data_IF_521881341686
#
_entry.id   IF_521881341686
#
_cell.length_a   1.000
_cell.length_b   1.000
_cell.length_c   1.000
_cell.angle_alpha   90.00
_cell.angle_beta   90.00
_cell.angle_gamma   90.00
#
_symmetry.space_group_name_H-M   'P 1'
#
loop_
_entity.id
_entity.type
_entity.pdbx_description
1 polymer ?
#
# COMPACT_ATOMS: atom_id res chain seq x y z
N UNK A 1 24.92 12.05 -9.77
CA UNK A 1 24.76 10.73 -10.24
C UNK A 1 25.05 11.04 -12.00
N UNK A 2 25.11 12.53 -12.48
CA UNK A 2 25.24 12.79 -13.52
C UNK A 2 26.18 12.76 -14.50
N UNK A 3 27.18 13.05 -13.67
CA UNK A 3 28.77 12.72 -14.31
C UNK A 3 28.98 11.10 -14.42
N UNK A 4 28.59 10.32 -13.31
CA UNK A 4 28.96 8.92 -13.48
C UNK A 4 28.26 8.44 -15.08
N UNK A 5 26.91 8.97 -14.97
CA UNK A 5 26.06 8.62 -16.44
C UNK A 5 26.76 8.96 -17.81
N UNK A 6 27.20 10.18 -17.64
CA UNK A 6 28.19 10.66 -18.89
C UNK A 6 29.00 9.73 -19.19
N UNK A 7 29.84 9.16 -17.80
CA UNK A 7 30.85 8.32 -18.11
C UNK A 7 30.82 6.94 -18.39
N UNK A 8 29.51 6.26 -18.00
CA UNK A 8 29.58 4.90 -17.96
C UNK A 8 29.61 4.17 -16.82
N UNK A 9 29.35 4.84 -15.59
CA UNK A 9 30.13 4.60 -14.36
C UNK A 9 29.05 4.35 -13.09
N UNK A 10 27.62 4.70 -13.47
CA UNK A 10 26.52 4.08 -12.44
C UNK A 10 26.52 2.71 -12.14
N UNK A 11 27.04 2.05 -12.81
CA UNK A 11 26.90 0.43 -12.03
C UNK A 11 28.24 0.23 -10.84
N UNK A 12 29.39 0.89 -11.00
CA UNK A 12 30.47 1.09 -10.22
C UNK A 12 29.85 2.20 -8.57
N UNK A 13 28.76 3.02 -8.93
CA UNK A 13 28.10 3.76 -8.01
C UNK A 13 27.46 2.73 -7.39
N UNK A 14 26.60 1.81 -8.24
CA UNK A 14 25.49 0.98 -7.14
C UNK A 14 26.52 0.13 -6.46
N UNK A 15 27.76 -0.48 -7.24
CA UNK A 15 27.77 -1.85 -6.70
C UNK A 15 29.26 -1.02 -5.16
N UNK A 16 29.43 0.03 -5.24
CA UNK A 16 30.39 0.79 -4.01
C UNK A 16 29.24 1.40 -3.11
N UNK A 17 28.07 1.46 -3.04
CA UNK A 17 27.08 2.23 -2.30
C UNK A 17 26.40 0.98 -0.98
N UNK A 18 26.48 -0.93 -2.26
CA UNK A 18 26.20 -1.72 -1.34
C UNK A 18 27.26 -2.11 -0.52
N UNK A 19 28.65 -2.14 -1.16
CA UNK A 19 29.76 -2.52 -0.52
C UNK A 19 30.30 -1.64 0.73
N UNK A 20 29.85 -0.53 0.68
CA UNK A 20 30.16 0.26 2.04
C UNK A 20 29.25 0.41 2.66
N UNK A 21 27.96 0.58 2.65
CA UNK A 21 26.94 0.56 3.43
C UNK A 21 26.85 -0.77 4.54
N UNK A 22 27.00 -1.91 3.57
CA UNK A 22 27.37 -3.21 4.57
C UNK A 22 28.77 -3.39 5.21
N UNK A 23 29.83 -2.68 4.76
CA UNK A 23 31.12 -2.70 5.58
C UNK A 23 31.35 -1.75 7.03
N UNK A 24 29.70 -0.93 6.55
CA UNK A 24 29.67 0.36 7.79
C UNK A 24 28.53 -0.49 8.80
N UNK A 25 27.65 -1.28 8.35
CA UNK A 25 27.19 -1.58 8.92
C UNK A 25 27.97 -3.04 10.11
N UNK A 26 28.35 -3.37 9.12
CA UNK A 26 29.35 -5.05 9.90
C UNK A 26 30.48 -4.55 10.96
N UNK A 27 30.88 -2.91 10.93
CA UNK A 27 32.03 -2.28 11.61
C UNK A 27 31.15 -1.98 12.71
N UNK A 28 29.90 -1.62 12.73
CA UNK A 28 28.85 -0.71 13.64
C UNK A 28 27.78 -1.97 14.28
N UNK A 29 27.77 -2.77 14.05
CA UNK A 29 26.99 -3.39 14.35
C UNK A 29 25.71 -3.38 16.04
N UNK A 30 26.74 -2.91 17.29
CA UNK A 30 26.60 -2.63 18.38
C UNK A 30 25.29 -1.37 18.29
N UNK A 31 26.02 -0.70 17.41
CA UNK A 31 24.61 0.81 17.25
C UNK A 31 23.77 0.68 16.12
N UNK A 32 23.38 -0.13 15.19
CA UNK A 32 22.69 -0.45 14.22
C UNK A 32 21.88 -1.84 15.16
N UNK A 33 22.32 -2.38 16.01
CA UNK A 33 21.39 -3.87 16.88
C UNK A 33 20.74 -4.03 15.23
N UNK A 34 19.07 -4.24 15.58
CA UNK A 34 17.92 -4.66 14.50
C UNK A 34 17.46 -3.74 13.33
N UNK A 35 18.08 -2.90 13.16
CA UNK A 35 17.60 -1.55 12.52
C UNK A 35 17.80 -1.87 11.05
N UNK A 36 16.25 -1.50 10.92
CA UNK A 36 16.28 -1.43 8.84
C UNK A 36 17.27 -0.36 8.79
N UNK A 37 17.86 -0.44 7.26
CA UNK A 37 18.85 0.38 6.73
C UNK A 37 18.23 0.27 5.43
N UNK A 38 17.75 1.53 4.80
CA UNK A 38 17.10 2.01 3.72
C UNK A 38 18.81 2.29 2.68
N UNK A 39 18.25 1.69 1.60
CA UNK A 39 19.52 1.74 0.54
C UNK A 39 18.96 2.25 -0.79
N UNK A 40 19.43 3.31 -1.27
CA UNK A 40 19.50 3.78 -2.72
C UNK A 40 19.56 2.88 -3.85
N UNK A 41 19.06 2.33 -4.86
CA UNK A 41 19.41 1.26 -5.50
C UNK A 41 18.71 2.36 -7.03
N UNK A 42 19.74 2.05 -8.30
CA UNK A 42 19.85 2.58 -9.49
C UNK A 42 19.32 1.65 -10.50
N UNK A 43 18.13 2.09 -10.98
CA UNK A 43 17.12 1.03 -11.50
C UNK A 43 18.28 0.60 -13.15
N UNK A 44 18.53 1.35 -13.67
CA UNK A 44 19.28 1.58 -15.06
C UNK A 44 20.84 0.62 -14.41
N UNK A 45 21.05 0.39 -13.33
CA UNK A 45 22.42 0.03 -13.25
C UNK A 45 22.54 -0.67 -11.90
N UNK A 46 21.37 -1.65 -11.13
CA UNK A 46 21.66 -2.46 -10.36
C UNK A 46 22.34 -3.45 -10.32
N UNK A 47 23.02 -3.87 -8.90
CA UNK A 47 24.17 -4.86 -8.44
C UNK A 47 23.75 -6.18 -9.83
N UNK A 48 24.47 -6.82 -10.02
CA UNK A 48 24.03 -7.79 -10.27
C UNK A 48 24.35 -9.38 -9.49
N UNK A 49 23.54 -10.19 -9.70
CA UNK A 49 23.63 -11.21 -9.21
C UNK A 49 24.79 -11.93 -8.65
N UNK A 50 25.55 -11.53 -9.75
CA UNK A 50 26.99 -12.51 -9.07
C UNK A 50 27.79 -11.35 -7.82
N UNK A 51 27.80 -10.07 -8.62
CA UNK A 51 28.57 -9.31 -7.04
C UNK A 51 27.39 -8.95 -5.60
N UNK A 52 25.85 -9.35 -5.89
CA UNK A 52 24.92 -9.55 -4.97
C UNK A 52 25.22 -10.57 -4.14
N UNK A 53 25.26 -11.87 -4.66
CA UNK A 53 25.80 -13.07 -3.89
C UNK A 53 27.10 -13.00 -3.46
N UNK A 54 28.35 -12.36 -4.18
CA UNK A 54 29.67 -12.21 -3.36
C UNK A 54 29.71 -11.85 -2.02
N UNK A 55 28.35 -10.83 -1.52
CA UNK A 55 27.97 -9.51 -0.63
C UNK A 55 27.73 -10.27 0.27
N UNK A 56 26.79 -11.52 -0.25
CA UNK A 56 25.75 -12.20 0.94
C UNK A 56 26.49 -13.13 1.59
N UNK A 57 27.55 -13.81 0.69
CA UNK A 57 28.82 -14.58 1.33
C UNK A 57 29.58 -13.45 2.16
N UNK A 58 29.59 -12.67 2.51
CA UNK A 58 30.59 -11.67 3.16
C UNK A 58 29.83 -11.22 4.82
N UNK A 59 28.49 -11.19 4.31
CA UNK A 59 27.83 -10.18 5.36
C UNK A 59 26.14 -10.90 5.02
N UNK A 60 26.30 -12.17 4.97
CA UNK A 60 24.57 -12.54 5.05
C UNK A 60 24.29 -12.22 5.88
N UNK A 61 24.32 -12.52 7.04
CA UNK A 61 24.01 -12.11 8.58
C UNK A 61 23.23 -10.68 8.81
N UNK A 62 23.17 -9.90 7.71
CA UNK A 62 23.17 -8.29 8.48
C UNK A 62 21.94 -7.95 7.00
N UNK A 63 22.30 -9.13 6.03
CA UNK A 63 21.41 -8.63 4.54
C UNK A 63 20.11 -8.75 4.91
N UNK A 64 19.10 -8.88 5.80
CA UNK A 64 17.93 -8.95 6.26
C UNK A 64 17.73 -7.52 6.65
N UNK A 65 18.89 -7.00 7.39
CA UNK A 65 18.77 -5.64 7.81
C UNK A 65 18.17 -4.56 6.88
N UNK A 66 18.53 -5.06 5.07
CA UNK A 66 18.46 -3.98 4.01
C UNK A 66 16.91 -4.15 3.43
N UNK A 67 16.79 -2.47 3.29
CA UNK A 67 15.33 -1.97 2.55
C UNK A 67 15.88 -1.91 1.33
N UNK A 68 15.72 -2.22 0.15
CA UNK A 68 16.42 -1.51 -0.68
C UNK A 68 15.40 -0.81 -1.26
N UNK A 69 15.51 0.50 -2.10
CA UNK A 69 14.85 1.59 -2.51
C UNK A 69 14.27 1.82 -3.98
N UNK A 70 13.49 1.51 -4.63
CA UNK A 70 13.11 2.59 -6.00
C UNK A 70 12.67 3.23 -6.11
N UNK A 71 12.89 4.39 -6.92
CA UNK A 71 12.16 5.42 -7.08
C UNK A 71 10.46 4.97 -7.76
N UNK A 72 9.36 5.48 -7.61
CA UNK A 72 8.59 5.39 -8.06
C UNK A 72 8.54 5.41 -9.72
N UNK A 73 9.39 6.06 -10.43
CA UNK A 73 9.61 6.42 -12.16
C UNK A 73 9.98 5.29 -12.83
N UNK A 74 10.99 4.67 -11.72
CA UNK A 74 11.94 3.50 -12.32
C UNK A 74 11.12 2.49 -13.51
N UNK A 75 11.83 2.85 -14.63
CA UNK A 75 10.84 1.75 -15.95
C UNK A 75 11.21 0.25 -15.76
N UNK A 76 10.72 -0.47 -14.87
CA UNK A 76 11.23 -1.99 -14.86
C UNK A 76 10.17 -2.13 -15.40
N UNK A 77 10.33 -3.34 -16.44
CA UNK A 77 10.07 -4.22 -17.01
C UNK A 77 9.45 -5.39 -16.58
N UNK A 78 8.66 -6.02 -16.14
CA UNK A 78 8.14 -7.35 -15.69
C UNK A 78 9.18 -8.10 -15.67
N UNK A 79 9.61 -8.43 -16.41
CA UNK A 79 10.68 -9.59 -16.31
C UNK A 79 12.06 -8.85 -15.23
N UNK A 80 12.46 -8.05 -15.30
CA UNK A 80 13.65 -7.39 -14.77
C UNK A 80 12.95 -7.07 -12.91
N UNK A 81 11.86 -6.96 -12.87
CA UNK A 81 11.22 -6.59 -11.56
C UNK A 81 11.02 -8.32 -11.36
N UNK A 82 10.60 -9.26 -11.71
CA UNK A 82 10.06 -10.55 -10.99
C UNK A 82 11.65 -11.07 -10.42
N UNK A 83 12.84 -10.92 -11.45
CA UNK A 83 14.01 -11.60 -11.15
C UNK A 83 15.02 -10.38 -9.90
N UNK A 84 14.43 -9.03 -9.96
CA UNK A 84 15.20 -8.26 -8.97
C UNK A 84 14.25 -8.83 -7.33
N UNK A 85 13.03 -9.19 -7.67
CA UNK A 85 12.10 -9.58 -6.47
C UNK A 85 12.81 -10.89 -6.04
N UNK A 86 12.96 -11.73 -6.67
CA UNK A 86 13.44 -13.26 -6.58
C UNK A 86 15.01 -13.22 -5.79
N UNK A 87 15.79 -12.17 -6.34
CA UNK A 87 17.06 -12.03 -5.33
C UNK A 87 17.22 -11.67 -4.30
N UNK A 88 16.53 -9.96 -4.43
CA UNK A 88 16.08 -9.13 -2.86
C UNK A 88 15.79 -10.20 -1.85
N UNK A 89 14.74 -10.81 -2.33
CA UNK A 89 14.14 -11.96 -1.00
C UNK A 89 14.32 -13.07 -1.17
N UNK A 90 15.18 -13.17 -1.67
CA UNK A 90 16.09 -15.08 -1.09
C UNK A 90 16.69 -14.44 -0.25
N UNK A 91 17.51 -13.65 0.13
CA UNK A 91 18.42 -13.47 1.02
C UNK A 91 17.55 -12.49 2.04
N UNK A 92 16.52 -12.66 1.96
CA UNK A 92 15.45 -11.65 3.01
C UNK A 92 15.38 -10.20 2.83
N UNK A 93 16.16 -9.43 2.24
CA UNK A 93 15.79 -8.14 1.79
C UNK A 93 14.90 -7.73 1.88
N UNK A 94 14.66 -6.29 2.21
CA UNK A 94 13.12 -5.67 1.97
C UNK A 94 12.95 -4.76 0.84
N UNK A 95 11.78 -4.84 -0.14
CA UNK A 95 12.20 -3.78 -1.28
C UNK A 95 11.03 -2.54 -0.67
N UNK A 96 11.27 -0.78 -0.59
CA UNK A 96 10.79 -0.22 -0.74
C UNK A 96 10.41 0.62 -2.20
N UNK A 97 8.98 1.55 -2.20
CA UNK A 97 9.18 2.38 -3.07
C UNK A 97 9.08 3.49 -2.75
N UNK A 98 9.91 4.37 -3.16
CA UNK A 98 10.60 5.66 -3.14
C UNK A 98 9.89 6.95 -3.81
N UNK A 99 9.55 7.96 -3.11
CA UNK A 99 8.95 9.18 -3.52
C UNK A 99 7.71 8.94 -3.94
N UNK A 100 6.61 7.80 -2.97
CA UNK A 100 5.23 7.74 -3.58
C UNK A 100 4.39 9.07 -3.72
N UNK A 101 3.86 9.20 -4.65
CA UNK A 101 2.64 10.47 -4.55
C UNK A 101 3.35 11.90 -5.16
N UNK A 102 4.60 11.90 -5.21
CA UNK A 102 5.71 13.24 -5.62
C UNK A 102 4.32 13.96 -7.00
N UNK A 103 3.89 12.91 -7.72
CA UNK A 103 3.03 13.84 -8.93
C UNK A 103 2.55 12.66 -10.09
N UNK A 104 3.08 11.61 -9.93
CA UNK A 104 2.49 10.92 -11.11
C UNK A 104 2.49 9.07 -10.30
N UNK A 105 1.47 9.02 -9.24
CA UNK A 105 1.49 7.75 -8.89
C UNK A 105 1.14 6.64 -9.87
N UNK A 106 2.30 5.93 -9.38
CA UNK A 106 2.47 4.58 -10.35
C UNK A 106 1.87 3.44 -9.91
N UNK A 107 0.85 3.50 -9.92
CA UNK A 107 -0.01 2.27 -9.26
C UNK A 107 0.59 0.91 -9.67
N UNK A 108 0.93 0.74 -10.61
CA UNK A 108 1.30 -0.02 -11.69
C UNK A 108 2.86 -0.64 -11.17
N UNK A 109 3.86 0.12 -10.85
CA UNK A 109 5.05 0.14 -10.47
C UNK A 109 4.87 -0.72 -8.85
N UNK A 110 3.74 -0.24 -8.31
CA UNK A 110 3.44 -0.94 -6.82
C UNK A 110 3.02 -2.34 -6.67
N UNK A 111 1.89 -2.50 -8.01
CA UNK A 111 1.57 -3.91 -8.00
C UNK A 111 2.78 -4.96 -9.09
N UNK A 112 3.15 -4.49 -9.48
CA UNK A 112 4.19 -4.99 -10.10
C UNK A 112 6.01 -5.73 -9.19
N UNK A 113 6.17 -4.87 -8.16
CA UNK A 113 7.17 -4.41 -7.23
C UNK A 113 6.74 -5.39 -6.14
N UNK A 114 5.47 -5.34 -5.82
CA UNK A 114 5.27 -5.96 -4.47
C UNK A 114 6.05 -5.73 -3.60
N UNK A 115 6.00 -4.25 -3.24
CA UNK A 115 7.04 -3.98 -2.36
C UNK A 115 6.49 -4.17 -0.57
N UNK A 116 7.82 -4.32 0.50
CA UNK A 116 7.43 -4.57 1.75
C UNK A 116 7.12 -3.16 2.56
N UNK A 117 7.53 -1.67 1.70
CA UNK A 117 7.46 -0.74 1.91
C UNK A 117 7.39 0.20 0.95
N UNK A 118 6.56 1.21 1.78
CA UNK A 118 5.68 2.53 0.40
C UNK A 118 6.22 3.35 1.61
N UNK A 119 6.96 4.73 0.73
CA UNK A 119 7.61 5.90 1.34
C UNK A 119 6.89 6.99 0.69
N UNK A 120 6.15 7.73 1.53
CA UNK A 120 5.21 8.56 0.72
C UNK A 120 5.87 10.07 0.67
N UNK A 121 5.52 10.63 -0.04
CA UNK A 121 7.08 11.84 -0.31
C UNK A 121 6.33 13.03 0.63
N UNK A 122 7.28 13.66 0.49
CA UNK A 122 7.43 14.89 1.49
C UNK A 122 5.93 16.10 0.93
N UNK A 123 5.64 16.03 -0.62
CA UNK A 123 4.70 16.76 -0.67
C UNK A 123 3.69 16.54 -0.16
N UNK A 124 3.14 15.31 -0.30
CA UNK A 124 2.03 14.72 0.49
C UNK A 124 2.29 15.12 2.19
N UNK A 125 2.80 15.18 2.70
CA UNK A 125 3.34 14.92 3.87
C UNK A 125 3.81 16.78 5.03
N UNK A 126 4.09 17.51 3.79
CA UNK A 126 4.17 18.48 4.33
C UNK A 126 2.85 19.40 4.37
N UNK A 127 2.63 20.35 5.28
CA UNK A 127 1.62 20.69 6.12
C UNK A 127 0.00 19.80 6.07
N UNK A 128 0.22 18.63 6.40
CA UNK A 128 -0.51 17.45 6.09
C UNK A 128 -1.77 17.77 7.36
N UNK A 129 -1.20 18.76 8.56
CA UNK A 129 -2.42 19.17 9.66
C UNK A 129 -3.12 20.15 9.23
N UNK A 130 -2.87 20.44 8.28
CA UNK A 130 -4.26 21.52 8.03
C UNK A 130 -4.58 21.02 7.11
N UNK A 131 -4.15 20.35 6.40
CA UNK A 131 -4.73 19.49 5.24
C UNK A 131 -5.66 18.70 4.68
N UNK A 132 -6.47 18.67 5.07
CA UNK A 132 -7.96 17.37 4.69
C UNK A 132 -7.55 16.58 3.75
N UNK A 133 -7.49 17.34 2.53
CA UNK A 133 -7.42 16.80 1.17
C UNK A 133 -6.16 15.37 1.44
N UNK A 134 -4.86 16.43 2.01
CA UNK A 134 -3.58 15.32 1.72
C UNK A 134 -4.14 14.41 2.44
N UNK A 135 -4.76 14.21 4.03
CA UNK A 135 -5.38 13.40 4.84
C UNK A 135 -6.00 12.26 4.51
N UNK A 136 -6.86 12.67 3.70
CA UNK A 136 -7.51 11.81 3.09
C UNK A 136 -6.79 10.55 1.80
N UNK A 137 -6.22 11.32 1.45
CA UNK A 137 -5.44 10.51 0.16
C UNK A 137 -4.27 10.25 1.21
N UNK A 138 -3.43 10.08 2.19
CA UNK A 138 -2.48 9.35 3.38
C UNK A 138 -3.17 8.23 3.43
N UNK A 139 -4.85 8.32 3.95
CA UNK A 139 -5.74 7.45 4.35
C UNK A 139 -5.49 6.35 3.15
N UNK A 140 -6.25 6.55 2.87
CA UNK A 140 -6.40 5.50 0.98
C UNK A 140 -4.94 4.99 0.70
N UNK A 141 -3.69 5.58 0.75
CA UNK A 141 -2.63 4.75 0.61
C UNK A 141 -2.29 3.95 2.06
N UNK A 142 -2.81 4.32 3.12
CA UNK A 142 -2.19 3.65 4.01
C UNK A 142 -3.63 1.69 4.36
N UNK A 143 -4.78 2.43 3.88
CA UNK A 143 -5.34 1.15 3.60
C UNK A 143 -5.40 0.42 2.78
N UNK A 144 -4.76 0.73 1.46
CA UNK A 144 -4.07 -0.10 0.46
C UNK A 144 -3.30 -0.67 0.85
N UNK A 145 -2.08 -0.49 1.64
CA UNK A 145 -0.76 -0.60 2.26
C UNK A 145 -1.21 -1.99 3.23
N UNK A 146 -2.09 -1.77 3.67
CA UNK A 146 -2.46 -2.68 4.70
C UNK A 146 -3.02 -3.78 4.72
N UNK A 147 -4.12 -3.68 3.75
CA UNK A 147 -4.54 -4.81 2.89
C UNK A 147 -3.86 -5.67 2.02
N UNK A 148 -2.39 -5.21 1.53
CA UNK A 148 -1.33 -5.89 0.89
C UNK A 148 -0.30 -6.18 1.71
N UNK A 149 -0.45 -5.85 3.07
CA UNK A 149 0.63 -6.19 4.19
C UNK A 149 1.81 -5.44 3.62
N UNK A 150 1.61 -3.97 3.46
CA UNK A 150 2.94 -3.05 3.10
C UNK A 150 2.54 -2.03 4.25
N UNK A 151 3.94 -1.68 4.58
CA UNK A 151 4.25 -0.90 5.37
C UNK A 151 4.57 0.75 4.46
N UNK A 152 3.99 1.58 5.80
CA UNK A 152 3.57 3.32 5.16
C UNK A 152 5.06 3.78 5.42
N UNK A 153 5.99 4.58 5.09
CA UNK A 153 6.35 5.36 5.48
C UNK A 153 6.67 6.74 5.28
N UNK A 154 5.99 7.37 5.86
CA UNK A 154 5.78 8.87 6.14
C UNK A 154 7.54 9.82 5.68
N UNK A 155 7.42 10.43 4.98
CA UNK A 155 8.74 11.35 5.08
C UNK A 155 8.67 12.69 4.99
N UNK A 156 10.06 13.40 5.09
CA UNK A 156 10.14 14.85 5.38
C UNK A 156 9.10 15.53 6.60
N UNK A 157 8.57 14.68 7.28
CA UNK A 157 7.81 14.96 8.68
C UNK A 157 8.83 15.95 9.49
N UNK A 158 8.25 17.28 9.55
CA UNK A 158 9.66 18.60 10.18
C UNK A 158 8.56 19.20 11.37
N UNK A 159 7.45 18.90 11.43
CA UNK A 159 6.94 19.59 12.64
C UNK A 159 6.46 18.42 13.61
N UNK A 160 5.74 18.76 14.78
CA UNK A 160 4.80 17.98 15.77
C UNK A 160 3.88 17.67 14.94
N UNK A 161 3.03 18.92 14.37
CA UNK A 161 1.67 18.37 14.23
C UNK A 161 1.59 17.47 13.08
N UNK A 162 2.26 17.37 12.01
CA UNK A 162 2.48 16.54 10.85
C UNK A 162 2.58 14.95 11.53
N UNK A 163 3.94 14.88 12.20
CA UNK A 163 3.93 14.01 13.12
C UNK A 163 2.86 13.23 13.73
N UNK A 164 2.29 14.05 14.23
CA UNK A 164 0.69 13.73 15.12
C UNK A 164 -0.24 13.11 14.53
N UNK A 165 -0.47 14.08 13.44
CA UNK A 165 -1.27 13.73 12.15
C UNK A 165 -1.10 12.02 11.54
N UNK A 166 0.14 12.08 11.26
CA UNK A 166 0.63 10.70 10.53
C UNK A 166 0.68 9.46 11.39
N UNK A 167 1.02 9.22 12.61
CA UNK A 167 0.57 8.44 13.59
C UNK A 167 -0.40 8.28 13.75
N UNK A 168 -1.51 8.83 13.88
CA UNK A 168 -2.82 8.61 13.95
C UNK A 168 -3.36 8.21 12.77
N UNK A 169 -3.09 8.32 11.76
CA UNK A 169 -4.03 8.16 10.40
C UNK A 169 -3.22 6.52 10.37
N UNK A 170 -2.36 6.25 11.00
CA UNK A 170 -1.57 4.92 10.97
C UNK A 170 -0.39 4.67 10.21
N UNK A 171 0.43 5.52 9.96
CA UNK A 171 1.82 5.39 9.28
C UNK A 171 2.63 4.73 9.76
N UNK A 172 3.71 3.18 9.70
CA UNK A 172 4.27 2.46 10.38
C UNK A 172 5.71 2.93 10.56
N UNK A 173 6.26 3.96 9.75
CA UNK A 173 7.12 4.40 10.19
C UNK A 173 7.34 5.93 10.12
N UNK A 174 8.33 6.80 10.30
CA UNK A 174 8.54 8.23 9.58
C UNK A 174 9.69 8.47 9.65
N UNK A 175 10.04 9.33 9.15
CA UNK A 175 11.87 10.03 8.72
C UNK A 175 11.28 11.43 8.23
N UNK A 176 12.59 12.08 8.83
CA UNK A 176 12.14 13.54 8.78
C UNK A 176 13.40 14.44 9.68
N UNK A 177 13.35 15.59 9.70
CA UNK A 177 13.97 16.66 10.50
C UNK A 177 13.79 16.80 11.66
N UNK A 178 12.23 16.41 11.97
CA UNK A 178 11.95 16.30 13.56
C UNK A 178 12.22 15.06 13.83
N UNK A 179 12.47 14.41 13.85
CA UNK A 179 12.97 12.75 14.14
C UNK A 179 14.93 12.90 14.00
N UNK A 180 15.57 12.94 13.36
CA UNK A 180 16.76 13.37 12.81
C UNK A 180 17.09 14.19 11.48
N UNK A 181 18.14 15.42 11.78
CA UNK A 181 19.06 15.41 10.23
C UNK A 181 19.86 14.80 10.06
N UNK A 182 19.93 14.66 8.87
CA UNK A 182 20.98 14.33 8.09
C UNK A 182 22.78 14.28 8.81
N UNK A 183 23.34 13.66 8.98
CA UNK A 183 25.32 13.54 9.37
C UNK A 183 25.52 12.34 9.34
N UNK A 184 26.87 12.90 8.87
CA UNK A 184 27.97 12.47 8.50
C UNK A 184 27.97 11.25 9.93
N UNK A 185 27.59 11.01 11.17
CA UNK A 185 28.16 10.39 11.95
C UNK A 185 26.97 9.76 11.71
N UNK A 186 27.05 8.28 12.43
CA UNK A 186 25.87 7.26 12.82
C UNK A 186 24.96 7.74 14.18
N UNK A 187 24.09 8.03 14.19
CA UNK A 187 22.67 8.21 15.10
C UNK A 187 21.96 7.35 15.32
N UNK A 188 22.18 6.53 16.43
CA UNK A 188 21.69 5.30 16.93
C UNK A 188 19.83 5.47 17.16
N UNK A 189 19.66 6.37 18.04
CA UNK A 189 18.37 6.93 18.34
C UNK A 189 17.78 8.25 18.20
N UNK A 190 16.40 8.56 18.24
CA UNK A 190 16.18 9.71 18.25
C UNK A 190 16.03 9.99 19.36
N UNK A 191 16.12 11.77 19.41
CA UNK A 191 15.90 12.45 20.57
C UNK A 191 14.68 11.45 21.75
N UNK A 192 15.23 11.70 22.69
CA UNK A 192 14.29 11.07 23.82
C UNK A 192 12.58 11.96 24.08
N UNK A 193 12.88 13.18 23.98
CA UNK A 193 11.93 13.70 24.23
C UNK A 193 10.90 13.78 23.07
N UNK A 194 11.41 13.42 21.71
CA UNK A 194 10.77 12.81 20.50
C UNK A 194 9.86 11.69 20.64
N UNK A 195 10.89 10.46 20.94
CA UNK A 195 10.66 9.08 21.30
C UNK A 195 9.45 9.10 22.21
N UNK A 196 9.54 9.93 23.66
CA UNK A 196 7.91 10.02 24.32
C UNK A 196 6.70 10.53 23.70
N UNK A 197 6.47 11.42 22.57
CA UNK A 197 6.14 12.26 22.25
C UNK A 197 5.23 10.92 21.16
N UNK A 198 6.37 10.02 20.48
CA UNK A 198 5.77 9.05 19.27
C UNK A 198 4.87 7.93 20.27
N UNK A 199 5.27 7.69 21.42
CA UNK A 199 4.86 6.28 22.02
C UNK A 199 3.44 7.03 22.84
N UNK A 200 3.10 8.12 23.09
CA UNK A 200 1.96 8.81 23.86
C UNK A 200 0.67 8.79 21.98
N UNK A 201 1.59 9.60 21.26
CA UNK A 201 0.58 9.51 19.97
C UNK A 201 0.37 7.98 19.55
N UNK A 202 0.97 6.96 19.82
CA UNK A 202 0.91 5.61 19.45
C UNK A 202 -0.48 4.74 20.35
N UNK A 203 -0.30 5.45 22.01
CA UNK A 203 -1.20 5.08 22.56
C UNK A 203 -2.63 5.43 22.64
N UNK A 204 -2.61 6.81 21.71
CA UNK A 204 -3.97 7.55 21.25
C UNK A 204 -4.56 6.65 20.33
N UNK A 205 -3.71 6.04 19.82
CA UNK A 205 -4.11 5.60 18.50
C UNK A 205 -5.08 4.89 18.46
N UNK A 206 -6.53 5.15 17.80
CA UNK A 206 -7.45 4.14 17.70
C UNK A 206 -6.96 2.84 17.81
N UNK A 207 -7.29 1.56 18.38
CA UNK A 207 -6.87 0.44 17.91
C UNK A 207 -7.14 0.50 16.59
N UNK A 208 -6.15 0.38 15.69
CA UNK A 208 -6.26 -0.36 14.55
C UNK A 208 -6.85 -1.92 13.88
N UNK A 209 -8.19 -1.82 14.73
CA UNK A 209 -8.85 -3.76 14.56
C UNK A 209 -8.70 -3.61 12.84
N UNK A 210 -7.93 -4.62 12.71
CA UNK A 210 -7.62 -5.26 11.41
C UNK A 210 -8.73 -4.81 10.55
N UNK A 211 -8.46 -4.76 9.09
CA UNK A 211 -9.62 -4.48 8.38
C UNK A 211 -10.52 -5.54 7.99
N UNK A 212 -11.40 -5.79 8.46
CA UNK A 212 -12.75 -6.16 8.44
C UNK A 212 -13.70 -6.17 7.64
N UNK A 213 -14.15 -7.35 7.40
CA UNK A 213 -15.14 -7.43 6.49
C UNK A 213 -16.60 -7.24 7.60
N UNK A 214 -17.62 -6.40 7.35
CA UNK A 214 -19.06 -6.44 7.81
C UNK A 214 -19.56 -7.54 7.50
N UNK A 215 -20.68 -8.40 8.49
CA UNK A 215 -21.11 -9.74 7.53
C UNK A 215 -22.40 -10.03 7.78
N UNK A 216 -22.94 -9.41 6.58
CA UNK A 216 -24.84 -10.58 6.83
C UNK A 216 -25.16 -11.41 6.68
N UNK A 217 -25.51 -12.05 7.57
CA UNK A 217 -25.54 -13.43 7.92
C UNK A 217 -26.84 -13.68 7.25
N UNK A 218 -26.76 -15.41 6.97
CA UNK A 218 -27.90 -16.01 6.37
C UNK A 218 -29.23 -15.65 7.07
N UNK A 219 -30.45 -15.33 5.63
CA UNK A 219 -32.09 -15.21 6.28
C UNK A 219 -31.91 -13.97 6.70
N UNK A 220 -30.72 -13.07 6.80
CA UNK A 220 -30.95 -11.72 7.08
C UNK A 220 -31.06 -10.69 5.65
N UNK A 221 -31.88 -9.56 6.49
CA UNK A 221 -32.04 -8.06 5.32
C UNK A 221 -31.50 -7.00 5.62
N UNK A 222 -30.02 -6.66 5.52
CA UNK A 222 -29.79 -5.41 5.96
C UNK A 222 -29.73 -4.47 4.91
N UNK A 223 -30.16 -2.78 5.74
CA UNK A 223 -29.57 -1.73 5.12
C UNK A 223 -28.30 -1.06 5.69
N UNK A 224 -27.43 -0.68 4.65
CA UNK A 224 -26.14 -0.69 4.84
C UNK A 224 -25.80 0.25 4.53
N UNK A 225 -25.46 1.81 5.41
CA UNK A 225 -24.50 2.99 4.98
C UNK A 225 -23.26 2.25 4.59
N UNK A 226 -22.50 2.54 3.27
CA UNK A 226 -20.76 2.63 2.83
C UNK A 226 -20.18 3.14 3.67
N UNK A 227 -20.82 4.81 4.33
CA UNK A 227 -20.01 5.66 4.83
C UNK A 227 -19.92 5.10 6.37
N UNK A 228 -20.73 4.45 6.76
CA UNK A 228 -20.82 4.84 8.67
C UNK A 228 -19.91 3.42 8.76
N UNK A 229 -20.46 2.38 8.07
CA UNK A 229 -19.68 0.96 7.59
C UNK A 229 -17.84 1.39 7.75
N UNK A 230 -17.30 2.12 7.13
CA UNK A 230 -15.42 2.76 6.70
C UNK A 230 -16.08 3.70 7.76
N UNK A 231 -16.26 4.60 8.67
CA UNK A 231 -16.25 4.68 9.49
C UNK A 231 -16.33 4.10 11.18
N UNK A 232 -16.93 2.94 10.94
CA UNK A 232 -17.19 2.00 11.38
C UNK A 232 -16.01 0.43 11.69
N UNK A 233 -15.11 0.92 10.61
CA UNK A 233 -13.82 0.42 10.44
C UNK A 233 -13.85 -0.56 9.66
N UNK A 234 -14.78 -0.85 8.84
CA UNK A 234 -15.02 -2.12 8.02
C UNK A 234 -14.30 -1.63 6.55
N UNK A 235 -13.75 -2.78 5.97
CA UNK A 235 -13.19 -2.61 4.51
C UNK A 235 -13.59 -2.77 3.38
N UNK A 236 -15.36 -3.40 3.80
CA UNK A 236 -15.79 -4.58 2.97
C UNK A 236 -17.26 -5.05 3.63
N UNK A 237 -18.01 -6.05 2.52
CA UNK A 237 -18.74 -6.77 3.29
C UNK A 237 -19.03 -8.12 2.95
N UNK A 238 -19.35 -8.94 3.86
CA UNK A 238 -19.84 -10.07 2.81
C UNK A 238 -21.22 -10.63 3.39
N UNK A 239 -21.37 -11.33 2.15
CA UNK A 239 -23.16 -11.62 1.97
C UNK A 239 -23.30 -13.00 2.53
N UNK A 240 -24.26 -13.64 3.25
CA UNK A 240 -23.66 -15.50 3.06
C UNK A 240 -25.61 -15.28 3.20
N UNK A 241 -25.64 -16.08 1.73
CA UNK A 241 -27.51 -16.37 1.69
C UNK A 241 -27.98 -15.63 2.07
N UNK A 242 -27.96 -14.08 2.07
CA UNK A 242 -28.37 -12.90 2.67
C UNK A 242 -28.63 -11.82 1.68
N UNK A 243 -29.52 -10.97 2.28
CA UNK A 243 -29.81 -9.90 1.16
C UNK A 243 -29.21 -8.44 1.90
N UNK A 244 -28.13 -7.53 1.04
CA UNK A 244 -27.38 -6.88 1.35
C UNK A 244 -28.14 -5.26 0.35
N UNK A 245 -28.62 -4.46 1.24
CA UNK A 245 -28.98 -3.21 0.49
C UNK A 245 -27.75 -2.11 0.91
N UNK A 246 -27.19 -1.34 -0.16
CA UNK A 246 -25.97 -1.14 0.18
C UNK A 246 -25.90 0.55 -0.28
N UNK A 247 -26.41 1.38 0.44
CA UNK A 247 -26.35 2.98 -0.45
C UNK A 247 -24.84 3.73 0.59
N UNK A 248 -24.57 4.63 -0.69
CA UNK A 248 -23.61 5.60 -0.50
C UNK A 248 -23.81 6.69 -0.60
N UNK A 249 -24.91 7.11 -0.84
CA UNK A 249 -25.56 9.00 -1.23
C UNK A 249 -24.92 9.58 -1.77
N UNK A 250 -24.60 9.00 -3.28
CA UNK A 250 -23.28 9.56 -4.10
C UNK A 250 -22.48 10.44 -3.74
N UNK A 251 -21.86 9.65 -2.57
CA UNK A 251 -20.13 10.04 -2.33
C UNK A 251 -18.73 9.22 -3.10
N UNK A 252 -18.04 9.46 -3.37
CA UNK A 252 -16.75 8.55 -3.60
C UNK A 252 -16.37 7.83 -2.19
N UNK A 253 -16.58 6.55 -2.43
CA UNK A 253 -16.13 5.10 -1.66
C UNK A 253 -14.75 4.45 -1.75
N UNK A 254 -13.90 5.04 -1.27
CA UNK A 254 -12.31 4.30 -1.55
C UNK A 254 -12.51 3.13 -0.71
N UNK A 255 -11.62 2.01 -1.76
CA UNK A 255 -11.37 1.21 -1.40
C UNK A 255 -12.67 -0.45 -0.61
N UNK A 256 -13.52 -0.17 -0.57
CA UNK A 256 -14.46 -0.68 -0.14
C UNK A 256 -14.58 -1.93 -0.93
N UNK A 257 -14.50 -3.06 -0.42
CA UNK A 257 -14.66 -4.31 -1.52
C UNK A 257 -16.15 -4.95 -0.64
N UNK A 258 -17.29 -5.59 -2.20
CA UNK A 258 -18.00 -6.38 -1.94
C UNK A 258 -18.20 -7.75 -1.68
N UNK A 259 -18.54 -8.86 -1.48
CA UNK A 259 -17.91 -9.88 -1.30
C UNK A 259 -19.65 -11.15 -1.23
N UNK A 260 -19.49 -12.39 -1.76
CA UNK A 260 -20.18 -12.88 -1.59
C UNK A 260 -19.88 -14.38 -0.93
N UNK A 261 -20.20 -15.13 0.09
CA UNK A 261 -19.43 -16.46 0.54
C UNK A 261 -19.36 -17.54 -0.02
N UNK A 262 -19.00 -18.04 -0.45
CA UNK A 262 -18.35 -19.58 -1.41
C UNK A 262 -19.77 -20.37 -1.03
N UNK A 263 -20.37 -21.02 -2.37
CA UNK A 263 -21.94 -21.57 -2.21
C UNK A 263 -23.40 -20.77 -1.99
N UNK A 264 -22.74 -19.09 -1.44
CA UNK A 264 -24.01 -18.78 -1.14
C UNK A 264 -25.01 -18.02 -2.45
N UNK A 265 -26.45 -17.91 -1.43
CA UNK A 265 -27.40 -17.72 -2.54
C UNK A 265 -27.60 -15.98 -2.04
N UNK A 266 -27.11 -15.19 -2.83
CA UNK A 266 -27.38 -13.66 -2.08
C UNK A 266 -27.62 -12.69 -2.92
N UNK A 267 -27.99 -11.79 -2.30
CA UNK A 267 -29.34 -10.64 -3.53
C UNK A 267 -28.00 -9.38 -2.67
N UNK A 268 -27.94 -8.60 -3.79
CA UNK A 268 -26.75 -7.02 -3.38
C UNK A 268 -27.87 -6.43 -4.03
N UNK A 269 -28.39 -4.98 -3.33
CA UNK A 269 -28.71 -3.86 -4.03
C UNK A 269 -27.78 -2.50 -3.80
N UNK A 270 -27.65 -2.00 -4.90
CA UNK A 270 -26.58 -1.06 -4.95
C UNK A 270 -27.64 -0.36 -5.36
N UNK A 271 -27.25 1.34 -4.38
CA UNK A 271 -28.14 2.67 -4.75
C UNK A 271 -27.10 3.40 -4.34
N UNK A 272 -26.93 4.54 -5.20
CA UNK A 272 -25.91 5.28 -5.87
C UNK A 272 -24.62 5.73 -5.17
N UNK A 273 -24.23 4.52 -5.38
CA UNK A 273 -23.09 3.87 -4.64
C UNK A 273 -21.78 3.86 -5.88
N UNK A 274 -20.97 4.96 -5.71
CA UNK A 274 -19.55 5.51 -6.06
C UNK A 274 -18.84 4.34 -5.94
N UNK A 275 -18.19 3.44 -6.00
CA UNK A 275 -16.99 2.76 -5.05
C UNK A 275 -15.93 2.52 -6.17
N UNK A 276 -14.95 3.62 -5.66
CA UNK A 276 -13.55 3.40 -6.44
C UNK A 276 -12.63 2.50 -5.28
N UNK A 277 -12.12 1.17 -5.98
CA UNK A 277 -11.56 0.38 -5.70
C UNK A 277 -10.23 0.58 -5.79
N UNK A 278 -9.31 0.72 -4.80
CA UNK A 278 -8.05 0.69 -5.01
C UNK A 278 -7.28 -0.31 -5.13
N UNK A 279 -7.18 -0.87 -6.73
CA UNK A 279 -6.16 -2.07 -7.09
C UNK A 279 -7.09 -3.30 -6.52
N UNK A 280 -8.34 -3.52 -7.08
CA UNK A 280 -8.98 -4.65 -6.86
C UNK A 280 -10.47 -4.69 -7.23
N UNK A 281 -11.11 -5.65 -7.61
CA UNK A 281 -12.54 -5.63 -8.00
C UNK A 281 -13.43 -5.26 -6.63
N UNK A 282 -14.52 -3.90 -7.20
CA UNK A 282 -15.30 -3.67 -6.23
C UNK A 282 -16.09 -4.71 -5.71
N UNK A 283 -16.92 -5.63 -6.59
CA UNK A 283 -17.63 -7.07 -6.32
C UNK A 283 -16.95 -8.29 -6.40
N UNK A 284 -16.64 -9.09 -5.56
CA UNK A 284 -16.02 -10.30 -5.46
C UNK A 284 -17.28 -11.51 -5.59
N UNK A 285 -17.57 -12.65 -6.14
CA UNK A 285 -18.09 -13.30 -6.32
C UNK A 285 -17.65 -14.63 -5.71
N UNK A 286 -17.99 -15.04 -4.45
CA UNK A 286 -17.51 -16.34 -3.93
C UNK A 286 -17.72 -17.68 -4.87
N UNK A 287 -16.62 -18.88 -4.88
CA UNK A 287 -17.34 -20.00 -5.84
C UNK A 287 -18.56 -20.55 -5.48
N UNK A 288 -18.92 -21.00 -6.45
CA UNK A 288 -19.94 -21.75 -6.52
C UNK A 288 -21.26 -20.59 -5.97
N UNK A 289 -21.21 -19.82 -5.67
CA UNK A 289 -22.44 -18.82 -5.10
C UNK A 289 -22.98 -18.44 -6.38
N UNK A 290 -24.69 -17.84 -6.31
CA UNK A 290 -25.51 -17.92 -6.63
C UNK A 290 -26.15 -16.21 -6.73
N UNK A 291 -25.42 -14.94 -7.36
CA UNK A 291 -25.82 -14.34 -6.94
C UNK A 291 -26.70 -12.90 -7.68
N UNK A 292 -27.71 -12.17 -6.86
CA UNK A 292 -28.28 -11.20 -7.78
C UNK A 292 -27.92 -9.88 -7.44
N UNK A 293 -27.33 -8.82 -8.06
CA UNK A 293 -26.72 -7.70 -7.90
C UNK A 293 -28.26 -6.74 -8.68
N UNK A 294 -28.97 -6.32 -7.77
CA UNK A 294 -30.03 -5.23 -8.16
C UNK A 294 -29.59 -3.54 -8.04
N UNK A 295 -29.52 -2.78 -9.30
CA UNK A 295 -29.32 -1.96 -9.23
C UNK A 295 -29.94 -0.79 -8.99
N UNK A 296 -29.87 0.31 -8.10
CA UNK A 296 -30.89 1.93 -8.01
C UNK A 296 -30.54 2.63 -8.25
N UNK A 297 -30.78 3.67 -9.00
CA UNK A 297 -30.06 5.20 -9.17
C UNK A 297 -28.69 4.62 -10.05
N UNK A 298 -28.04 5.72 -9.74
CA UNK A 298 -26.91 5.58 -10.29
C UNK A 298 -25.69 5.25 -9.34
N UNK A 299 -24.95 3.63 -9.90
CA UNK A 299 -23.89 3.29 -9.71
C UNK A 299 -22.42 3.10 -10.41
N UNK A 300 -21.48 3.46 -9.53
CA UNK A 300 -19.82 3.50 -10.16
C UNK A 300 -18.77 2.22 -10.01
N UNK A 301 -18.77 1.39 -10.57
CA UNK A 301 -17.38 0.84 -10.01
C UNK A 301 -16.35 0.80 -10.97
N UNK A 302 -15.53 1.30 -10.13
CA UNK A 302 -13.85 1.55 -10.62
C UNK A 302 -12.90 0.31 -10.60
N UNK A 303 -11.73 0.35 -11.14
CA UNK A 303 -10.88 -0.93 -10.98
C UNK A 303 -11.06 -2.23 -11.26
N UNK A 304 -11.04 -2.84 -12.79
CA UNK A 304 -11.74 -4.12 -12.71
C UNK A 304 -13.25 -4.72 -12.43
N UNK A 305 -13.96 -3.54 -11.71
CA UNK A 305 -15.73 -3.87 -11.35
C UNK A 305 -15.85 -5.07 -10.75
N UNK A 306 -16.48 -6.24 -11.61
CA UNK A 306 -17.21 -7.48 -10.95
C UNK A 306 -16.26 -8.52 -10.87
N UNK A 307 -15.87 -9.48 -10.50
CA UNK A 307 -14.99 -10.75 -10.43
C UNK A 307 -15.97 -11.95 -10.12
N UNK A 308 -16.44 -12.69 -11.29
CA UNK A 308 -17.27 -13.53 -10.79
C UNK A 308 -16.59 -15.09 -11.47
N UNK A 309 -16.25 -15.69 -10.63
CA UNK A 309 -15.76 -17.30 -10.56
C UNK A 309 -15.96 -18.16 -11.77
N UNK A 310 -15.71 -18.84 -12.67
CA UNK A 310 -16.20 -19.79 -13.29
C UNK A 310 -17.12 -21.06 -12.83
N UNK A 311 -17.49 -21.32 -11.62
CA UNK A 311 -18.22 -21.74 -11.18
C UNK A 311 -19.53 -20.99 -10.32
N UNK A 312 -19.56 -20.02 -11.28
CA UNK A 312 -20.78 -18.90 -10.29
C UNK A 312 -21.35 -18.26 -11.33
N UNK A 313 -22.57 -18.37 -10.59
CA UNK A 313 -23.64 -17.06 -11.33
C UNK A 313 -24.03 -16.09 -11.17
N UNK A 314 -23.63 -14.39 -12.05
CA UNK A 314 -24.28 -13.12 -11.70
C UNK A 314 -25.54 -13.25 -12.57
N UNK A 315 -26.63 -12.32 -12.10
CA UNK A 315 -27.65 -11.69 -12.61
C UNK A 315 -27.78 -10.26 -12.66
N UNK A 316 -27.59 -9.38 -13.14
CA UNK A 316 -27.74 -8.12 -12.72
C UNK A 316 -29.04 -7.42 -13.81
N UNK A 317 -29.76 -7.02 -12.61
CA UNK A 317 -31.28 -6.47 -12.79
C UNK A 317 -31.27 -5.30 -12.42
N UNK A 318 -32.67 -4.58 -12.41
CA UNK A 318 -32.64 -3.24 -11.42
C UNK A 318 -33.02 -2.59 -12.75
N UNK A 319 -33.39 -1.05 -12.34
CA UNK A 319 -34.01 0.21 -13.34
C UNK A 319 -32.96 1.24 -13.17
N UNK A 320 -31.98 0.75 -12.16
CA UNK A 320 -30.56 2.16 -12.35
C UNK A 320 -29.84 1.62 -13.37
N UNK A 321 -28.76 2.38 -13.22
CA UNK A 321 -27.30 2.96 -14.44
C UNK A 321 -26.34 2.44 -13.25
N UNK A 322 -25.39 1.12 -14.16
CA UNK A 322 -24.18 1.08 -13.55
C UNK A 322 -23.06 1.39 -14.77
N UNK A 323 -22.17 1.83 -14.13
CA UNK A 323 -20.72 2.36 -14.76
C UNK A 323 -19.41 1.75 -13.95
N UNK A 324 -19.17 0.96 -15.00
CA UNK A 324 -17.84 -0.01 -15.08
C UNK A 324 -16.60 1.02 -15.25
N UNK A 325 -15.97 1.44 -14.88
CA UNK A 325 -15.03 1.89 -15.38
C UNK A 325 -13.24 0.82 -15.08
N UNK A 326 -12.64 0.19 -16.23
CA UNK A 326 -11.79 -0.69 -15.98
C UNK A 326 -10.31 -0.19 -16.68
N UNK A 327 -9.30 0.11 -15.79
CA UNK A 327 -7.96 0.58 -16.34
C UNK A 327 -7.02 -0.71 -17.24
N UNK A 328 -7.73 -1.85 -17.47
CA UNK A 328 -6.86 -3.02 -18.65
C UNK A 328 -7.33 -3.09 -19.82
N UNK A 329 -6.70 -2.48 -20.57
CA UNK A 329 -6.50 -2.73 -22.06
C UNK A 329 -7.05 -4.07 -22.82
N UNK A 330 -7.17 -5.30 -22.23
CA UNK A 330 -7.78 -6.57 -22.81
C UNK A 330 -9.53 -6.50 -22.15
N UNK A 331 -9.97 -5.76 -22.06
CA UNK A 331 -11.36 -6.05 -22.79
C UNK A 331 -12.35 -6.88 -22.06
N UNK A 332 -11.65 -7.49 -21.01
CA UNK A 332 -13.13 -8.35 -19.70
C UNK A 332 -13.66 -7.80 -18.45
N UNK A 333 -14.55 -6.87 -18.75
CA UNK A 333 -15.24 -6.19 -17.53
C UNK A 333 -16.38 -6.35 -17.47
N UNK A 334 -16.22 -8.06 -17.02
CA UNK A 334 -17.37 -9.18 -16.57
C UNK A 334 -17.15 -10.40 -16.18
#
# INVERSE_FOLDING_TARGET
LRIAREHGRLYDIERLTFENVLEIISANRARFGEKKIFLNSIPDSMITEYDFNRLCEKYGNIMSQLVIEFTEQADLTGDKIASLRYLFKSKSCMIAIDDYGSGYSNTAAVLSLQPDVIKVDRSLIADINTNVKKQHFLTGIIDFARLNNIKVLAEGVETYDEMSVTIRRGVDFIQGFYTAKPQKEIVPDIPDAVAEQMRMLNMCRPEIKKARDYIVHDGCEEHLDIEKLLSGRYTGVIVENATAHLYANGCDVMSFVIKTAEGSKSHIILENANIKGALRQCIRLGENSDTTLEIKGTDFLSYDGISVPGSSKLLITGNGNLYIDSYRNDGCCI
#
